data_IF_962908399868
#
_entry.id   IF_962908399868
#
_cell.length_a   1.000
_cell.length_b   1.000
_cell.length_c   1.000
_cell.angle_alpha   90.00
_cell.angle_beta   90.00
_cell.angle_gamma   90.00
#
_symmetry.space_group_name_H-M   'P 1'
#
loop_
_entity.id
_entity.type
_entity.pdbx_description
1 polymer ?
#
# COMPACT_ATOMS: atom_id res chain seq x y z
N UNK A 1 18.98 -48.50 -2.15
CA UNK A 1 18.17 -47.27 -2.09
C UNK A 1 18.87 -45.68 -1.27
N UNK A 2 19.93 -45.62 -1.97
CA UNK A 2 20.46 -44.30 -1.94
C UNK A 2 19.87 -42.90 -1.81
N UNK A 3 19.03 -42.52 -2.63
CA UNK A 3 18.23 -41.19 -2.53
C UNK A 3 17.90 -40.70 -0.94
N UNK A 4 17.66 -41.30 -0.13
CA UNK A 4 17.51 -40.82 1.05
C UNK A 4 18.57 -39.76 1.62
N UNK A 5 19.95 -40.21 1.55
CA UNK A 5 21.28 -39.98 1.63
C UNK A 5 21.32 -38.75 0.99
N UNK A 6 20.45 -38.31 0.35
CA UNK A 6 20.88 -36.98 -0.37
C UNK A 6 19.62 -36.14 -0.17
N UNK A 7 18.87 -36.72 -0.27
CA UNK A 7 17.21 -36.15 0.47
C UNK A 7 17.09 -35.39 1.65
N UNK A 8 17.58 -36.24 2.54
CA UNK A 8 17.56 -35.99 3.78
C UNK A 8 18.52 -34.57 4.41
N UNK A 9 19.78 -33.76 3.79
CA UNK A 9 20.38 -33.11 4.26
C UNK A 9 20.39 -31.98 2.75
N UNK A 10 19.38 -32.44 1.69
CA UNK A 10 19.12 -31.50 0.71
C UNK A 10 17.56 -30.71 1.82
N UNK A 11 16.74 -31.81 2.01
CA UNK A 11 15.53 -31.02 2.72
C UNK A 11 16.35 -30.23 3.98
N UNK A 12 17.05 -30.43 4.72
CA UNK A 12 17.79 -29.50 5.88
C UNK A 12 18.07 -28.31 5.34
N UNK A 13 18.58 -28.27 4.46
CA UNK A 13 19.65 -27.16 4.03
C UNK A 13 18.14 -26.00 3.62
N UNK A 14 17.14 -26.78 2.73
CA UNK A 14 16.01 -25.98 2.14
C UNK A 14 15.43 -25.21 3.66
N UNK A 15 14.92 -26.39 4.61
CA UNK A 15 14.13 -25.76 5.94
C UNK A 15 15.04 -24.30 6.57
N UNK A 16 16.65 -24.89 6.50
CA UNK A 16 17.48 -23.57 7.74
C UNK A 16 17.52 -22.42 6.65
N UNK A 17 17.75 -22.13 5.06
CA UNK A 17 17.88 -21.33 4.23
C UNK A 17 16.58 -20.53 4.40
N UNK A 18 15.17 -21.02 4.55
CA UNK A 18 13.72 -20.77 4.72
C UNK A 18 13.20 -19.71 5.82
N UNK A 19 13.75 -20.44 6.97
CA UNK A 19 14.07 -20.14 8.34
C UNK A 19 14.78 -18.71 8.18
N UNK A 20 16.25 -19.15 7.83
CA UNK A 20 16.96 -17.70 7.50
C UNK A 20 16.23 -16.32 7.08
N UNK A 21 15.73 -16.87 5.51
CA UNK A 21 15.23 -15.64 4.64
C UNK A 21 14.11 -15.06 5.66
N UNK A 22 13.36 -16.09 6.80
CA UNK A 22 12.39 -15.39 7.40
C UNK A 22 12.75 -14.81 8.44
N UNK A 23 13.82 -15.25 9.04
CA UNK A 23 14.24 -14.00 10.08
C UNK A 23 14.66 -12.64 9.42
N UNK A 24 15.73 -13.02 8.79
CA UNK A 24 15.74 -11.78 7.65
C UNK A 24 15.08 -10.75 7.75
N UNK A 25 13.59 -11.20 6.85
CA UNK A 25 12.85 -10.38 6.56
C UNK A 25 12.29 -10.01 7.42
N UNK A 26 11.90 -10.49 8.32
CA UNK A 26 11.16 -10.01 9.57
C UNK A 26 11.76 -9.01 10.41
N UNK A 27 13.46 -8.98 10.87
CA UNK A 27 14.34 -7.94 10.90
C UNK A 27 14.44 -6.67 10.30
N UNK A 28 14.09 -6.91 8.95
CA UNK A 28 13.92 -6.20 7.70
C UNK A 28 13.09 -5.01 8.00
N UNK A 29 12.11 -4.81 8.84
CA UNK A 29 11.48 -3.77 9.60
C UNK A 29 10.27 -3.49 8.46
N UNK A 30 9.69 -4.76 7.58
CA UNK A 30 8.93 -4.44 6.85
C UNK A 30 7.61 -3.86 7.30
N UNK A 31 7.52 -4.29 8.85
CA UNK A 31 6.09 -4.26 9.44
C UNK A 31 5.83 -2.40 10.09
N UNK A 32 6.92 -1.87 10.04
CA UNK A 32 7.43 -0.53 10.52
C UNK A 32 6.35 0.59 9.31
N UNK A 33 6.21 0.42 8.08
CA UNK A 33 5.20 1.17 7.08
C UNK A 33 4.07 0.61 7.01
N UNK A 34 3.57 -0.13 8.22
CA UNK A 34 1.86 -0.68 8.07
C UNK A 34 1.29 0.76 8.48
N UNK A 35 1.86 2.02 8.85
CA UNK A 35 1.16 2.60 9.34
C UNK A 35 0.94 4.29 8.44
N UNK A 36 1.80 3.69 7.05
CA UNK A 36 1.97 4.79 6.21
C UNK A 36 0.57 4.84 5.80
N UNK A 37 -0.51 3.63 5.01
CA UNK A 37 -1.49 3.64 4.56
C UNK A 37 -2.76 4.30 5.05
N UNK A 38 -2.86 4.16 6.35
CA UNK A 38 -4.22 4.43 6.87
C UNK A 38 -4.22 6.05 7.60
N UNK A 39 -3.22 6.76 7.35
CA UNK A 39 -3.18 8.34 7.54
C UNK A 39 -3.50 9.28 6.44
N UNK A 40 -3.05 8.56 5.24
CA UNK A 40 -3.38 9.43 3.94
C UNK A 40 -4.72 9.21 3.45
N UNK A 41 -5.45 8.38 3.63
CA UNK A 41 -7.19 7.95 3.45
C UNK A 41 -7.90 8.77 4.50
N UNK A 42 -7.31 9.33 5.29
CA UNK A 42 -8.13 10.53 6.42
C UNK A 42 -7.71 11.68 6.27
N UNK A 43 -6.58 12.22 5.64
CA UNK A 43 -5.98 13.21 5.31
C UNK A 43 -6.03 13.90 3.66
N UNK A 44 -6.23 12.75 2.71
CA UNK A 44 -6.22 13.27 1.66
C UNK A 44 -7.17 14.04 0.95
N UNK A 45 -8.31 14.50 2.09
CA UNK A 45 -9.35 15.83 1.62
C UNK A 45 -8.49 16.91 2.05
N UNK A 46 -7.66 16.73 2.81
CA UNK A 46 -5.97 18.38 3.05
C UNK A 46 -5.35 18.58 1.79
N UNK A 47 -5.07 17.74 1.13
CA UNK A 47 -4.23 17.93 -0.09
C UNK A 47 -4.38 19.24 -0.67
N UNK A 48 -3.70 19.94 -0.56
CA UNK A 48 -3.82 21.47 -1.33
C UNK A 48 -4.23 21.26 -3.10
N UNK A 49 -3.20 20.06 -3.60
CA UNK A 49 -3.46 19.93 -4.91
C UNK A 49 -5.23 19.43 -5.41
N UNK A 50 -5.86 18.41 -4.45
CA UNK A 50 -6.82 17.98 -3.98
C UNK A 50 -8.19 19.73 -4.03
N UNK A 51 -7.32 20.18 -3.11
CA UNK A 51 -8.24 21.80 -3.02
C UNK A 51 -8.66 22.57 -4.10
N UNK A 52 -6.78 22.49 -4.44
CA UNK A 52 -6.87 23.40 -5.65
C UNK A 52 -7.75 22.86 -7.14
N UNK A 53 -8.06 21.52 -7.22
CA UNK A 53 -8.99 21.06 -8.34
C UNK A 53 -10.22 21.16 -8.16
N UNK A 54 -10.99 21.22 -6.56
CA UNK A 54 -11.89 21.44 -6.00
C UNK A 54 -12.50 23.15 -6.66
N UNK A 55 -11.94 24.02 -6.11
CA UNK A 55 -11.89 25.74 -6.58
C UNK A 55 -11.87 25.99 -7.64
N UNK A 56 -10.66 25.06 -8.71
CA UNK A 56 -11.38 25.16 -10.29
C UNK A 56 -12.73 24.68 -10.69
N UNK A 57 -12.63 23.59 -10.49
CA UNK A 57 -14.55 22.55 -10.71
C UNK A 57 -14.99 24.11 -10.45
N UNK A 58 -15.19 24.75 -9.03
CA UNK A 58 -16.04 25.59 -8.42
C UNK A 58 -16.34 26.74 -9.75
N UNK A 59 -15.04 27.45 -9.87
CA UNK A 59 -15.02 28.19 -11.12
C UNK A 59 -15.29 28.32 -12.34
N UNK A 60 -15.16 27.29 -12.55
CA UNK A 60 -15.78 26.40 -14.19
C UNK A 60 -17.06 26.22 -14.17
N UNK A 61 -17.73 26.26 -13.04
CA UNK A 61 -19.20 26.33 -13.22
C UNK A 61 -20.22 27.39 -13.34
N UNK A 62 -20.79 27.76 -14.73
CA UNK A 62 -21.19 28.85 -14.87
C UNK A 62 -22.92 28.78 -13.66
N UNK A 63 -22.85 30.34 -13.14
CA UNK A 63 -23.61 30.77 -12.83
C UNK A 63 -25.16 29.58 -12.70
N UNK A 64 -25.87 29.04 -11.58
CA UNK A 64 -27.63 28.55 -12.11
C UNK A 64 -28.40 29.59 -13.20
N UNK A 65 -28.61 29.09 -13.81
CA UNK A 65 -29.69 29.78 -14.68
C UNK A 65 -30.86 29.49 -13.86
N UNK A 66 -31.34 31.02 -13.55
CA UNK A 66 -32.56 31.20 -12.70
C UNK A 66 -33.76 30.72 -13.45
N UNK A 67 -34.75 29.85 -12.92
CA UNK A 67 -35.73 29.18 -13.41
C UNK A 67 -36.60 30.61 -14.38
N UNK A 68 -37.10 30.40 -15.71
CA UNK A 68 -37.92 31.19 -16.04
C UNK A 68 -39.41 31.46 -15.21
N UNK A 69 -39.31 32.85 -14.84
CA UNK A 69 -40.62 32.97 -14.23
C UNK A 69 -41.31 33.31 -15.29
N UNK A 70 -42.35 32.17 -15.18
CA UNK A 70 -43.71 32.17 -15.75
C UNK A 70 -44.94 32.54 -15.28
#
# INVERSE_FOLDING_TARGET
MPALYVMIPAALLLVGVAIYIFFWAVDSGQYEDLDGPAHSVLFDDQDPNHLAAIDEANRAEPPPKAPPHA
#
